data_IF_481338686009
#
_entry.id   IF_481338686009
#
_cell.length_a   1.000
_cell.length_b   1.000
_cell.length_c   1.000
_cell.angle_alpha   90.00
_cell.angle_beta   90.00
_cell.angle_gamma   90.00
#
_symmetry.space_group_name_H-M   'P 1'
#
loop_
_entity.id
_entity.type
_entity.pdbx_description
1 polymer ?
#
# COMPACT_ATOMS: atom_id res chain seq x y z
N UNK A 1 -13.52 -17.95 -1.19
CA UNK A 1 -12.86 -18.06 -0.12
C UNK A 1 -13.13 -19.55 0.66
N UNK A 2 -12.22 -19.93 0.59
CA UNK A 2 -12.97 -21.25 1.48
C UNK A 2 -12.04 -21.07 2.89
N UNK A 3 -12.19 -22.22 3.47
CA UNK A 3 -12.03 -21.48 5.26
C UNK A 3 -10.80 -22.28 5.16
N UNK A 4 -10.03 -23.21 4.59
CA UNK A 4 -8.83 -23.34 4.69
C UNK A 4 -7.71 -22.18 4.22
N UNK A 5 -8.11 -21.05 3.67
CA UNK A 5 -7.75 -19.77 3.29
C UNK A 5 -7.80 -18.68 4.32
N UNK A 6 -8.15 -19.48 5.71
CA UNK A 6 -8.59 -18.25 6.44
C UNK A 6 -8.62 -18.57 7.80
N UNK A 7 -7.80 -19.65 8.15
CA UNK A 7 -7.58 -19.99 9.61
C UNK A 7 -5.86 -20.64 9.27
N UNK A 8 -4.84 -20.26 10.23
CA UNK A 8 -3.58 -20.54 10.37
C UNK A 8 -4.22 -21.89 11.69
N UNK A 9 -3.51 -22.90 11.18
CA UNK A 9 -2.94 -24.13 11.98
C UNK A 9 -1.78 -23.83 12.43
N UNK A 10 -1.63 -23.93 14.14
CA UNK A 10 -0.08 -24.14 14.66
C UNK A 10 -0.13 -25.10 14.46
N UNK A 11 1.18 -25.76 14.37
CA UNK A 11 1.94 -27.21 14.14
C UNK A 11 1.83 -27.57 15.97
N UNK A 12 2.12 -29.20 16.04
CA UNK A 12 3.05 -29.29 17.04
C UNK A 12 4.67 -28.73 17.35
N UNK A 13 4.94 -28.98 15.93
CA UNK A 13 6.19 -28.58 15.56
C UNK A 13 6.34 -27.13 16.21
N UNK A 14 5.29 -25.96 15.72
CA UNK A 14 5.56 -25.13 15.78
C UNK A 14 5.50 -24.74 17.57
N UNK A 15 4.73 -25.05 18.04
CA UNK A 15 4.89 -25.00 19.43
C UNK A 15 5.66 -25.52 20.58
N UNK A 16 6.67 -26.90 19.83
CA UNK A 16 7.65 -27.39 20.23
C UNK A 16 8.75 -26.07 20.31
N UNK A 17 9.10 -25.90 18.76
CA UNK A 17 10.06 -25.33 18.66
C UNK A 17 10.10 -23.91 19.05
N UNK A 18 8.49 -23.09 19.86
CA UNK A 18 8.62 -21.92 20.18
C UNK A 18 8.65 -22.28 21.57
N UNK A 19 8.43 -23.14 22.32
CA UNK A 19 8.62 -23.35 23.58
C UNK A 19 10.03 -23.79 23.86
N UNK A 20 10.75 -24.28 23.20
CA UNK A 20 12.57 -24.28 22.99
C UNK A 20 13.13 -22.65 23.02
N UNK A 21 12.55 -21.88 22.11
CA UNK A 21 13.35 -20.63 22.22
C UNK A 21 12.66 -19.58 23.27
N UNK A 22 11.37 -19.62 23.93
CA UNK A 22 10.57 -19.06 24.82
C UNK A 22 10.52 -18.95 26.17
N UNK A 23 10.20 -20.74 26.54
CA UNK A 23 10.25 -21.15 27.35
C UNK A 23 9.01 -21.93 27.54
N UNK A 24 8.52 -21.50 28.75
CA UNK A 24 6.69 -22.47 28.75
C UNK A 24 6.13 -21.32 28.77
N UNK A 25 4.73 -21.54 27.25
CA UNK A 25 4.50 -20.42 26.47
C UNK A 25 2.94 -20.96 26.98
N UNK A 26 2.07 -19.75 27.45
CA UNK A 26 1.13 -19.93 27.32
C UNK A 26 0.23 -19.08 26.12
N UNK A 27 -1.62 -18.96 26.36
CA UNK A 27 -2.00 -18.42 25.01
C UNK A 27 -1.94 -17.02 24.93
N UNK A 28 -1.52 -16.01 26.76
CA UNK A 28 -1.15 -14.99 25.81
C UNK A 28 0.30 -14.51 25.83
N UNK A 29 1.19 -15.46 25.77
CA UNK A 29 2.49 -15.04 25.15
C UNK A 29 2.38 -15.62 23.47
N UNK A 30 1.22 -16.73 23.15
CA UNK A 30 1.59 -16.83 21.60
C UNK A 30 0.65 -15.30 21.42
N UNK A 31 -0.32 -15.28 21.63
CA UNK A 31 -1.25 -14.47 21.29
C UNK A 31 -0.18 -12.96 20.92
N UNK A 32 0.49 -12.42 21.74
CA UNK A 32 1.69 -11.56 22.06
C UNK A 32 2.51 -11.81 21.23
N UNK A 33 3.18 -12.67 20.65
CA UNK A 33 3.86 -13.18 19.79
C UNK A 33 3.49 -12.61 18.37
N UNK A 34 1.95 -13.63 17.91
CA UNK A 34 1.29 -13.15 16.99
C UNK A 34 1.39 -12.16 16.94
N UNK A 35 0.58 -11.46 17.54
CA UNK A 35 0.03 -9.68 17.27
C UNK A 35 1.37 -8.73 16.91
N UNK A 36 2.80 -9.32 17.08
CA UNK A 36 3.41 -8.15 17.47
C UNK A 36 4.06 -9.01 15.78
N UNK A 37 4.26 -9.65 15.58
CA UNK A 37 4.46 -10.02 13.99
C UNK A 37 3.30 -9.70 13.21
N UNK A 38 1.97 -9.66 13.55
CA UNK A 38 0.73 -8.86 12.66
C UNK A 38 1.15 -7.39 12.46
N UNK A 39 1.63 -7.03 13.20
CA UNK A 39 1.67 -5.52 13.26
C UNK A 39 2.55 -5.05 12.21
N UNK A 40 3.92 -5.58 12.57
CA UNK A 40 5.06 -5.49 11.13
C UNK A 40 4.40 -5.62 9.97
N UNK A 41 3.83 -6.76 9.83
CA UNK A 41 3.41 -6.97 8.76
C UNK A 41 2.36 -6.06 8.31
N UNK A 42 1.16 -5.90 8.54
CA UNK A 42 0.22 -4.57 8.56
C UNK A 42 1.22 -3.43 8.03
N UNK A 43 1.83 -2.98 9.04
CA UNK A 43 2.84 -1.79 8.71
C UNK A 43 3.24 -1.36 7.20
N UNK A 44 3.69 -2.36 7.08
CA UNK A 44 4.70 -2.81 5.96
C UNK A 44 3.73 -2.99 4.46
N UNK A 45 2.78 -3.27 4.75
CA UNK A 45 1.67 -3.64 3.37
C UNK A 45 0.60 -2.44 2.96
N UNK A 46 0.45 -1.73 4.23
CA UNK A 46 0.34 -0.29 4.24
C UNK A 46 1.06 0.48 3.93
N UNK A 47 2.50 0.91 4.28
CA UNK A 47 3.59 1.60 3.60
C UNK A 47 3.49 1.27 2.12
N UNK A 48 3.32 0.03 1.81
CA UNK A 48 3.48 -0.18 0.19
C UNK A 48 2.23 -0.20 -0.68
N UNK A 49 0.76 -0.03 -0.44
CA UNK A 49 -0.23 0.60 -0.18
C UNK A 49 -0.06 2.00 -0.70
N UNK A 50 0.33 2.80 0.13
CA UNK A 50 0.43 4.14 0.19
C UNK A 50 1.57 4.87 -0.87
N UNK A 51 3.04 3.93 -1.42
CA UNK A 51 3.60 3.86 -2.34
C UNK A 51 2.52 3.74 -3.69
N UNK A 52 1.75 2.61 -3.75
CA UNK A 52 0.82 2.12 -5.18
C UNK A 52 -0.49 3.39 -5.24
N UNK A 53 -0.79 4.14 -3.84
CA UNK A 53 -1.44 5.18 -4.23
C UNK A 53 -1.28 6.25 -4.84
N UNK A 54 0.02 6.26 -4.12
CA UNK A 54 1.12 7.81 -4.87
C UNK A 54 1.62 7.19 -6.61
N UNK A 55 1.02 6.51 -7.20
CA UNK A 55 1.21 5.35 -7.90
C UNK A 55 -0.12 5.90 -9.31
N UNK A 56 -1.37 6.35 -8.71
CA UNK A 56 -2.47 6.65 -9.43
C UNK A 56 -2.92 8.16 -8.94
N UNK A 57 -3.15 8.96 -10.12
CA UNK A 57 -3.82 10.67 -9.92
C UNK A 57 -5.20 10.26 -9.84
N UNK A 58 -5.67 9.07 -9.35
CA UNK A 58 -7.38 9.63 -8.84
C UNK A 58 -7.32 9.96 -7.22
N UNK A 59 -6.56 9.32 -6.82
CA UNK A 59 -6.03 9.68 -5.01
C UNK A 59 -5.32 10.55 -4.96
N UNK A 60 -4.57 11.52 -5.84
CA UNK A 60 -3.35 12.54 -5.52
C UNK A 60 -3.88 14.01 -5.57
N UNK A 61 -3.37 14.88 -4.71
CA UNK A 61 -4.19 15.73 -3.60
C UNK A 61 -3.44 17.00 -5.03
N UNK A 62 -2.98 16.43 -5.89
CA UNK A 62 -1.91 17.91 -6.58
C UNK A 62 -3.41 17.71 -8.38
N UNK A 63 -3.96 16.37 -8.28
CA UNK A 63 -4.56 16.07 -9.84
C UNK A 63 -6.11 17.54 -9.03
N UNK A 64 -6.07 17.72 -10.89
CA UNK A 64 -7.38 19.22 -10.59
C UNK A 64 -7.77 18.50 -12.11
N UNK A 65 -9.30 18.46 -11.74
CA UNK A 65 -10.12 18.48 -12.51
C UNK A 65 -10.89 19.69 -13.32
N UNK A 66 -10.83 19.94 -14.67
CA UNK A 66 -11.81 20.69 -15.01
C UNK A 66 -12.75 20.42 -16.15
N UNK A 67 -14.16 21.08 -16.09
CA UNK A 67 -15.35 20.46 -17.26
C UNK A 67 -16.20 21.30 -17.65
N UNK A 68 -15.47 21.68 -18.91
CA UNK A 68 -16.13 22.87 -20.18
C UNK A 68 -16.99 22.21 -20.68
N UNK A 69 -16.46 21.27 -21.71
CA UNK A 69 -17.32 20.88 -22.82
C UNK A 69 -16.79 19.46 -22.42
N UNK A 70 -15.47 19.03 -21.91
CA UNK A 70 -15.12 17.48 -22.41
C UNK A 70 -14.38 18.09 -20.57
N UNK A 71 -14.14 16.33 -19.95
CA UNK A 71 -13.33 16.67 -18.30
C UNK A 71 -12.37 16.37 -18.57
N UNK A 72 -11.22 17.63 -18.60
CA UNK A 72 -9.77 17.41 -18.74
C UNK A 72 -9.60 17.28 -17.20
N UNK A 73 -8.12 16.54 -17.05
CA UNK A 73 -7.60 16.18 -15.57
C UNK A 73 -6.02 16.77 -15.83
N UNK A 74 -5.48 17.94 -15.22
CA UNK A 74 -3.80 18.06 -14.74
C UNK A 74 -3.50 17.85 -13.65
N UNK A 75 -2.60 17.32 -13.45
CA UNK A 75 -1.18 17.37 -12.39
C UNK A 75 -0.62 19.05 -12.15
N UNK A 76 -1.09 19.89 -10.71
CA UNK A 76 -0.39 20.94 -10.34
C UNK A 76 0.30 20.98 -9.85
N UNK A 77 1.40 19.72 -9.34
CA UNK A 77 2.59 19.71 -8.73
C UNK A 77 3.94 20.82 -9.74
N UNK A 78 4.53 21.72 -8.47
CA UNK A 78 5.24 22.51 -8.90
C UNK A 78 6.72 21.75 -9.44
N UNK A 79 6.84 20.45 -8.79
CA UNK A 79 7.94 19.93 -9.14
C UNK A 79 7.77 18.76 -10.50
N UNK A 80 7.09 18.74 -11.60
CA UNK A 80 6.38 18.52 -12.37
C UNK A 80 7.54 18.88 -13.38
N UNK A 81 7.97 17.62 -14.16
CA UNK A 81 9.13 17.82 -15.28
C UNK A 81 8.31 17.98 -16.50
N UNK A 82 7.11 18.36 -17.00
CA UNK A 82 6.46 18.40 -18.46
C UNK A 82 6.42 19.99 -17.84
N UNK A 83 6.26 20.92 -18.59
CA UNK A 83 5.17 21.79 -18.65
C UNK A 83 4.13 21.58 -19.07
N UNK A 84 3.04 21.52 -19.16
CA UNK A 84 1.25 20.96 -19.71
C UNK A 84 1.22 20.02 -17.95
N UNK A 85 1.81 19.91 -17.22
CA UNK A 85 1.25 18.46 -16.17
C UNK A 85 -0.59 17.92 -16.68
N UNK A 86 -0.59 17.85 -18.01
CA UNK A 86 -1.96 17.18 -18.62
C UNK A 86 -1.78 16.09 -18.53
N UNK A 87 -3.10 15.26 -17.84
CA UNK A 87 -3.06 13.83 -17.45
C UNK A 87 -3.83 13.14 -17.98
N UNK A 88 -4.93 13.80 -18.62
CA UNK A 88 -5.84 13.14 -19.82
C UNK A 88 -6.95 13.72 -20.44
N UNK A 89 -8.07 13.44 -20.97
CA UNK A 89 -9.46 13.58 -21.52
C UNK A 89 -10.27 12.64 -21.53
N UNK A 90 -11.44 13.01 -20.93
CA UNK A 90 -12.40 12.09 -20.40
C UNK A 90 -12.46 11.02 -19.13
N UNK A 91 -11.31 10.30 -18.93
CA UNK A 91 -10.30 9.61 -17.73
C UNK A 91 -8.87 9.98 -17.36
N UNK A 92 -8.64 9.54 -16.48
CA UNK A 92 -7.39 9.41 -15.65
C UNK A 92 -6.59 8.55 -16.56
N UNK A 93 -4.95 8.37 -16.25
CA UNK A 93 -4.57 7.49 -16.88
C UNK A 93 -4.35 6.33 -15.35
N UNK A 94 -4.54 5.15 -15.66
CA UNK A 94 -4.43 3.79 -14.86
C UNK A 94 -3.22 4.20 -13.63
N UNK A 95 -2.09 4.77 -14.36
CA UNK A 95 -0.50 4.87 -13.71
C UNK A 95 -0.25 6.39 -13.96
N UNK A 96 0.69 6.57 -12.72
CA UNK A 96 1.01 8.19 -13.10
C UNK A 96 2.22 8.24 -13.74
N UNK A 97 1.87 9.16 -15.14
CA UNK A 97 2.89 9.85 -16.07
C UNK A 97 4.48 9.62 -15.79
N UNK A 98 5.13 9.19 -16.80
CA UNK A 98 6.91 9.36 -16.63
C UNK A 98 7.14 10.50 -15.96
N UNK A 99 6.70 11.59 -16.33
CA UNK A 99 7.42 12.91 -15.99
C UNK A 99 6.38 13.71 -14.34
N UNK A 100 6.07 12.83 -13.82
CA UNK A 100 5.15 12.53 -12.60
C UNK A 100 6.14 12.98 -11.78
N UNK A 101 6.13 13.63 -10.80
CA UNK A 101 8.06 13.97 -9.42
C UNK A 101 7.37 13.14 -8.96
N UNK A 102 6.54 12.13 -8.24
CA UNK A 102 6.21 11.17 -7.50
C UNK A 102 6.32 9.88 -7.97
N UNK A 103 6.50 9.39 -8.93
CA UNK A 103 6.35 8.21 -9.62
C UNK A 103 7.57 7.45 -9.28
N UNK A 104 8.56 7.82 -8.54
CA UNK A 104 9.79 6.78 -8.77
C UNK A 104 10.51 7.95 -6.98
N UNK A 105 10.28 8.04 -6.12
CA UNK A 105 10.75 8.10 -4.77
C UNK A 105 11.44 7.30 -4.61
N UNK A 106 12.51 6.96 -5.04
CA UNK A 106 14.07 6.22 -4.47
C UNK A 106 14.60 7.06 -4.54
N UNK A 107 14.05 7.78 -3.05
CA UNK A 107 15.47 8.53 -2.46
C UNK A 107 15.80 8.37 -1.22
#
# INVERSE_FOLDING_TARGET
MKLNERVAIITEENISRLSYLYGEIDIDDLSRIVNSHLKVAIDEIEEDSLKHKAQNCAECDFMKKYEYDKKIYYCNHTDRIDDMGKLGADHLPKTSPVWCPLRNNEK
#
